data_IF_632950619804
#
_entry.id   IF_632950619804
#
_cell.length_a   1.000
_cell.length_b   1.000
_cell.length_c   1.000
_cell.angle_alpha   90.00
_cell.angle_beta   90.00
_cell.angle_gamma   90.00
#
_symmetry.space_group_name_H-M   'P 1'
#
loop_
_entity.id
_entity.type
_entity.pdbx_description
1 polymer ?
#
# COMPACT_ATOMS: atom_id res chain seq x y z
N UNK A 1 28.06 -51.47 -10.13
CA UNK A 1 29.24 -50.96 -9.20
C UNK A 1 30.61 -50.91 -10.04
N UNK A 2 31.35 -49.96 -10.16
CA UNK A 2 31.15 -48.76 -9.16
C UNK A 2 31.01 -47.52 -9.57
N UNK A 3 29.95 -46.20 -9.42
CA UNK A 3 30.09 -44.78 -9.30
C UNK A 3 30.40 -43.88 -8.91
N UNK A 4 31.17 -42.86 -9.01
CA UNK A 4 31.93 -41.87 -8.77
C UNK A 4 31.28 -40.38 -9.22
N UNK A 5 31.26 -39.25 -8.57
CA UNK A 5 30.53 -38.53 -9.03
C UNK A 5 31.11 -37.52 -9.64
N UNK A 6 30.27 -36.25 -10.63
CA UNK A 6 30.88 -35.67 -11.46
C UNK A 6 29.85 -34.21 -10.77
N UNK A 7 30.54 -33.02 -10.33
CA UNK A 7 30.45 -31.90 -10.33
C UNK A 7 29.37 -31.22 -11.11
N UNK A 8 28.68 -29.83 -10.92
CA UNK A 8 28.23 -28.94 -10.93
C UNK A 8 28.92 -27.99 -11.96
N UNK A 9 28.13 -27.64 -13.02
CA UNK A 9 28.40 -26.07 -13.61
C UNK A 9 27.20 -25.13 -13.63
N UNK A 10 27.42 -23.72 -12.92
CA UNK A 10 26.72 -23.23 -13.26
C UNK A 10 26.43 -22.50 -14.70
N UNK A 11 25.31 -21.73 -14.95
CA UNK A 11 25.54 -20.50 -16.03
C UNK A 11 24.30 -19.64 -15.44
N UNK A 12 24.88 -17.85 -14.66
CA UNK A 12 25.37 -17.31 -15.89
C UNK A 12 24.35 -16.35 -16.14
N UNK A 13 24.41 -15.56 -14.87
CA UNK A 13 23.93 -13.87 -15.55
C UNK A 13 24.51 -13.18 -15.74
N UNK A 14 24.08 -12.53 -17.18
CA UNK A 14 23.98 -11.59 -18.26
C UNK A 14 24.13 -10.42 -17.02
N UNK A 15 25.01 -9.45 -17.20
CA UNK A 15 25.04 -7.80 -16.52
C UNK A 15 24.48 -7.01 -17.42
N UNK A 16 22.95 -6.44 -17.70
CA UNK A 16 22.40 -5.28 -18.00
C UNK A 16 23.61 -4.08 -18.04
N UNK A 17 23.82 -3.34 -19.03
CA UNK A 17 24.58 -2.06 -19.15
C UNK A 17 24.26 -1.39 -18.70
N UNK A 18 25.13 -0.08 -18.01
CA UNK A 18 24.87 1.20 -17.48
C UNK A 18 24.44 2.19 -18.49
N UNK A 19 24.66 1.67 -20.02
CA UNK A 19 24.14 2.68 -20.98
C UNK A 19 22.09 2.82 -21.20
N UNK A 20 21.42 1.64 -20.72
CA UNK A 20 19.79 1.77 -20.75
C UNK A 20 19.76 2.87 -19.60
N UNK A 21 20.28 2.72 -18.20
CA UNK A 21 19.48 3.77 -17.48
C UNK A 21 20.09 4.82 -17.64
N UNK A 22 21.23 5.33 -18.22
CA UNK A 22 21.30 6.92 -18.66
C UNK A 22 20.16 7.36 -19.84
N UNK A 23 19.72 6.62 -20.76
CA UNK A 23 18.84 6.83 -22.04
C UNK A 23 17.49 7.16 -20.98
N UNK A 24 17.44 6.27 -20.08
CA UNK A 24 15.53 6.38 -19.25
C UNK A 24 15.78 7.78 -18.43
N UNK A 25 17.09 8.40 -18.19
CA UNK A 25 16.90 9.64 -17.35
C UNK A 25 16.41 10.90 -18.22
N UNK A 26 17.46 10.44 -19.15
CA UNK A 26 17.64 11.75 -20.61
C UNK A 26 16.01 12.23 -20.62
N UNK A 27 15.62 10.85 -21.05
CA UNK A 27 13.79 10.87 -21.57
C UNK A 27 13.04 11.60 -20.47
N UNK A 28 13.18 11.24 -19.22
CA UNK A 28 12.74 11.92 -18.32
C UNK A 28 12.95 13.15 -17.47
N UNK A 29 13.96 13.82 -18.23
CA UNK A 29 14.04 15.21 -17.77
C UNK A 29 13.49 16.23 -18.82
N UNK A 30 13.29 15.43 -20.38
CA UNK A 30 12.83 16.12 -21.37
C UNK A 30 11.52 16.24 -20.79
N UNK A 31 10.48 15.17 -20.90
CA UNK A 31 9.10 15.20 -20.13
C UNK A 31 8.75 15.92 -18.99
N UNK A 32 9.47 16.26 -18.48
CA UNK A 32 9.05 17.31 -17.40
C UNK A 32 9.37 19.08 -17.72
N UNK A 33 10.27 19.10 -18.64
CA UNK A 33 10.45 20.55 -19.27
C UNK A 33 9.10 20.85 -20.60
N UNK A 34 8.57 19.62 -20.94
CA UNK A 34 7.09 20.01 -22.01
C UNK A 34 6.29 20.28 -20.83
N UNK A 35 6.10 19.77 -19.50
CA UNK A 35 4.97 19.82 -19.10
C UNK A 35 4.70 21.77 -18.04
N UNK A 36 6.03 21.82 -17.76
CA UNK A 36 6.13 23.02 -17.13
C UNK A 36 5.94 24.32 -18.30
N UNK A 37 5.86 24.27 -20.10
CA UNK A 37 6.07 25.04 -21.04
C UNK A 37 4.16 25.20 -21.09
N UNK A 38 3.73 24.61 -20.78
CA UNK A 38 1.64 24.51 -21.42
C UNK A 38 0.81 25.70 -19.95
N UNK A 39 1.36 25.91 -18.89
CA UNK A 39 0.69 26.99 -17.94
C UNK A 39 0.74 28.31 -17.81
N UNK A 40 0.74 28.80 -19.09
CA UNK A 40 1.14 30.09 -19.42
C UNK A 40 -0.07 31.02 -20.37
N UNK A 41 -1.66 31.36 -19.89
CA UNK A 41 -2.52 31.85 -20.54
C UNK A 41 -2.60 32.89 -19.23
N UNK A 42 -2.86 34.25 -19.85
CA UNK A 42 -3.22 35.67 -19.35
C UNK A 42 -3.91 36.09 -18.18
N UNK A 43 -3.67 37.10 -17.14
CA UNK A 43 -4.80 37.57 -16.49
C UNK A 43 -5.40 38.16 -17.24
N UNK A 44 -6.68 38.58 -16.68
CA UNK A 44 -7.75 39.29 -17.04
C UNK A 44 -8.00 40.53 -16.40
N UNK A 45 -7.81 41.82 -15.54
CA UNK A 45 -7.57 42.59 -14.75
C UNK A 45 -9.63 42.86 -14.86
N UNK A 46 -10.18 43.35 -13.71
CA UNK A 46 -11.34 43.87 -13.66
C UNK A 46 -11.24 44.37 -12.44
N UNK A 47 -11.51 45.68 -11.62
CA UNK A 47 -11.62 46.57 -10.64
C UNK A 47 -12.90 46.36 -10.68
N UNK A 48 -13.49 46.48 -9.14
CA UNK A 48 -14.88 47.29 -9.08
C UNK A 48 -14.98 48.31 -8.59
N UNK A 49 -15.68 49.14 -9.14
CA UNK A 49 -16.84 50.17 -8.94
C UNK A 49 -18.18 49.93 -8.58
N UNK A 50 -18.18 51.38 -7.35
CA UNK A 50 -19.17 50.63 -6.58
C UNK A 50 -20.34 52.09 -7.12
N UNK A 51 -21.27 51.95 -6.97
CA UNK A 51 -22.60 53.00 -7.85
C UNK A 51 -23.26 53.92 -6.51
N UNK A 52 -23.91 54.94 -7.76
CA UNK A 52 -24.43 55.75 -6.64
C UNK A 52 -26.31 55.81 -7.16
N UNK A 53 -27.14 56.18 -6.28
CA UNK A 53 -28.62 56.04 -6.36
C UNK A 53 -29.21 57.57 -7.17
N UNK A 54 -30.55 57.08 -7.41
CA UNK A 54 -31.84 57.38 -7.57
C UNK A 54 -31.75 59.07 -8.30
N UNK A 55 -32.76 58.78 -9.48
CA UNK A 55 -34.62 59.68 -9.36
C UNK A 55 -34.81 59.95 -10.63
N UNK A 56 -36.53 60.23 -10.53
CA UNK A 56 -37.51 60.14 -11.39
C UNK A 56 -37.83 61.12 -12.88
N UNK A 57 -38.49 60.80 -13.54
CA UNK A 57 -39.06 61.59 -14.37
C UNK A 57 -39.68 61.80 -15.48
N UNK A 58 -40.92 61.00 -16.48
CA UNK A 58 -41.74 62.09 -17.18
C UNK A 58 -41.59 61.45 -18.87
N UNK A 59 -42.90 60.45 -19.12
CA UNK A 59 -43.42 60.75 -20.51
C UNK A 59 -43.03 61.14 -21.57
N UNK A 60 -43.17 60.66 -22.97
CA UNK A 60 -44.07 60.03 -23.61
C UNK A 60 -44.27 59.18 -25.20
N UNK A 61 -44.84 58.77 -25.16
CA UNK A 61 -45.35 58.73 -26.83
C UNK A 61 -45.19 57.17 -27.83
N UNK A 62 -46.51 56.58 -28.02
CA UNK A 62 -46.95 55.34 -29.05
C UNK A 62 -46.62 54.20 -29.70
N UNK A 63 -46.99 53.32 -29.29
CA UNK A 63 -47.43 51.63 -29.80
C UNK A 63 -46.83 51.64 -31.11
N UNK A 64 -46.66 50.67 -31.88
CA UNK A 64 -46.69 48.79 -31.08
C UNK A 64 -46.19 47.39 -31.51
N UNK A 65 -45.88 46.67 -30.49
CA UNK A 65 -46.01 45.11 -31.02
C UNK A 65 -45.01 44.54 -31.57
N UNK A 66 -44.26 43.73 -30.50
CA UNK A 66 -43.55 41.96 -31.04
C UNK A 66 -43.48 41.71 -29.88
N UNK A 67 -44.04 39.70 -29.93
CA UNK A 67 -43.64 39.43 -28.45
C UNK A 67 -42.87 39.11 -28.00
N UNK A 68 -42.54 38.89 -26.72
CA UNK A 68 -41.63 38.28 -25.88
C UNK A 68 -40.97 36.54 -26.35
N UNK A 69 -39.79 36.06 -26.64
CA UNK A 69 -38.95 35.51 -26.43
C UNK A 69 -38.12 35.51 -25.29
N UNK A 70 -38.85 34.46 -24.51
CA UNK A 70 -37.65 34.48 -23.29
C UNK A 70 -36.20 33.72 -23.27
N UNK A 71 -35.09 34.02 -24.10
CA UNK A 71 -34.09 33.59 -23.61
C UNK A 71 -34.31 32.63 -22.40
N UNK A 72 -33.87 31.21 -22.45
CA UNK A 72 -33.79 30.39 -21.46
C UNK A 72 -32.94 30.42 -20.98
N UNK A 73 -32.37 30.91 -19.64
CA UNK A 73 -31.29 30.56 -19.01
C UNK A 73 -30.56 29.35 -19.39
N UNK A 74 -29.52 29.13 -19.46
CA UNK A 74 -28.33 28.21 -19.43
C UNK A 74 -28.49 27.44 -18.47
N UNK A 75 -28.70 25.97 -17.60
CA UNK A 75 -28.41 25.47 -16.29
C UNK A 75 -26.87 26.21 -15.96
N UNK A 76 -26.71 26.59 -15.02
CA UNK A 76 -25.47 26.62 -14.37
C UNK A 76 -24.92 24.89 -14.15
N UNK A 77 -23.89 24.57 -14.58
CA UNK A 77 -23.45 23.28 -14.69
C UNK A 77 -23.47 23.07 -12.96
N UNK A 78 -24.29 22.49 -12.33
CA UNK A 78 -24.61 21.56 -10.76
C UNK A 78 -22.91 21.28 -10.72
N UNK A 79 -21.90 21.51 -10.04
CA UNK A 79 -20.45 21.46 -9.61
C UNK A 79 -20.64 19.43 -9.26
N UNK A 80 -20.26 18.57 -10.13
CA UNK A 80 -20.22 17.49 -9.26
C UNK A 80 -19.74 17.85 -7.88
N UNK A 81 -21.08 16.78 -7.32
CA UNK A 81 -20.92 16.03 -5.68
C UNK A 81 -19.39 15.57 -5.63
N UNK A 82 -18.56 15.75 -4.85
CA UNK A 82 -17.14 15.55 -4.55
C UNK A 82 -17.47 14.44 -3.37
N UNK A 83 -17.69 13.09 -3.75
CA UNK A 83 -17.95 12.00 -3.23
C UNK A 83 -16.84 12.22 -1.66
N UNK A 84 -17.33 12.34 -0.64
CA UNK A 84 -17.32 11.79 0.83
C UNK A 84 -16.95 11.03 1.22
N UNK A 85 -17.42 9.47 0.51
CA UNK A 85 -17.41 8.33 1.03
C UNK A 85 -17.02 7.46 0.06
N UNK A 86 -16.35 6.42 0.50
CA UNK A 86 -15.96 5.00 -0.57
C UNK A 86 -17.05 4.12 -1.46
N UNK A 87 -17.58 3.81 -2.38
CA UNK A 87 -18.45 2.82 -2.72
C UNK A 87 -18.11 1.33 -2.13
N UNK A 88 -19.37 0.31 -2.64
CA UNK A 88 -18.85 -0.92 -1.96
C UNK A 88 -19.39 -1.91 -3.33
N UNK A 89 -18.25 -2.21 -4.26
CA UNK A 89 -17.22 -2.21 -3.67
C UNK A 89 -16.02 -1.16 -4.01
N UNK A 90 -15.28 -1.31 -3.32
CA UNK A 90 -14.33 0.50 -3.36
C UNK A 90 -13.60 0.71 -4.34
N UNK A 91 -14.39 2.03 -5.47
CA UNK A 91 -14.06 1.95 -6.92
C UNK A 91 -14.22 3.09 -7.18
N UNK A 92 -13.79 4.36 -6.10
CA UNK A 92 -13.53 6.22 -5.86
C UNK A 92 -12.35 6.18 -5.50
N UNK A 93 -11.21 6.72 -6.63
CA UNK A 93 -9.92 6.96 -6.68
C UNK A 93 -9.49 8.13 -5.49
N UNK A 94 -9.03 7.33 -4.86
CA UNK A 94 -8.10 8.27 -2.90
C UNK A 94 -8.27 9.53 -3.13
N UNK A 95 -7.86 9.73 -4.78
CA UNK A 95 -7.53 10.93 -4.40
C UNK A 95 -8.59 11.96 -5.02
N UNK A 96 -9.70 11.76 -5.45
CA UNK A 96 -11.21 11.91 -5.06
C UNK A 96 -11.98 12.82 -3.73
N UNK A 97 -11.56 11.40 -3.00
CA UNK A 97 -11.62 11.43 -1.53
C UNK A 97 -10.60 12.39 -0.57
N UNK A 98 -9.79 12.51 -1.08
CA UNK A 98 -8.19 13.28 -0.55
C UNK A 98 -7.82 14.66 -1.77
N UNK A 99 -8.76 15.52 -2.00
CA UNK A 99 -8.15 16.77 -2.79
C UNK A 99 -6.40 17.23 -2.61
N UNK A 100 -6.75 17.50 -1.22
CA UNK A 100 -5.15 17.69 -0.96
C UNK A 100 -3.96 16.97 -0.78
N UNK A 101 -4.48 16.02 -1.20
CA UNK A 101 -3.42 15.20 -0.89
C UNK A 101 -2.64 14.88 0.41
N UNK A 102 -3.02 15.00 1.50
CA UNK A 102 -3.10 15.13 2.66
C UNK A 102 -3.36 13.59 3.18
N UNK A 103 -2.80 12.51 3.36
CA UNK A 103 -3.48 11.41 3.74
C UNK A 103 -3.43 10.95 5.50
N UNK A 104 -4.36 9.91 6.01
CA UNK A 104 -4.02 9.74 7.11
C UNK A 104 -2.79 9.00 7.49
N UNK A 105 -2.43 9.89 9.06
CA UNK A 105 -0.89 8.58 9.33
C UNK A 105 -1.35 7.56 9.71
N UNK A 106 -0.44 6.78 10.00
CA UNK A 106 -0.08 5.70 10.91
C UNK A 106 -0.12 5.72 12.20
N UNK A 107 0.28 4.58 12.64
CA UNK A 107 0.73 4.51 14.42
C UNK A 107 1.76 5.04 14.24
N UNK A 108 1.96 6.35 15.06
CA UNK A 108 3.55 7.14 15.46
C UNK A 108 3.56 6.16 16.81
N UNK A 109 4.96 5.59 17.15
CA UNK A 109 5.50 5.36 18.34
C UNK A 109 6.29 5.70 18.72
N UNK A 110 7.30 5.84 20.04
CA UNK A 110 7.84 6.13 20.46
C UNK A 110 9.42 5.12 20.13
N UNK A 111 10.54 5.28 20.05
CA UNK A 111 11.39 4.67 19.92
C UNK A 111 11.78 4.09 21.03
N UNK A 112 12.07 2.43 21.68
CA UNK A 112 12.52 1.80 22.81
C UNK A 112 13.77 2.36 23.49
N UNK A 113 13.94 3.12 24.66
CA UNK A 113 14.58 3.57 25.16
C UNK A 113 15.64 4.87 24.55
N UNK A 114 15.01 5.47 23.99
CA UNK A 114 15.43 6.75 22.70
C UNK A 114 15.11 7.34 23.74
N UNK A 115 15.86 8.85 23.87
CA UNK A 115 15.67 9.98 24.68
C UNK A 115 14.70 10.70 23.64
N UNK A 116 13.92 11.92 24.63
CA UNK A 116 13.45 13.02 23.91
C UNK A 116 14.16 13.60 22.55
N UNK A 117 15.31 13.37 22.39
CA UNK A 117 15.86 14.26 21.46
C UNK A 117 15.63 14.01 20.28
N UNK A 118 14.73 12.94 19.67
CA UNK A 118 14.19 12.46 18.76
C UNK A 118 13.20 13.76 18.01
N UNK A 119 12.16 13.64 19.18
CA UNK A 119 11.03 14.52 18.82
C UNK A 119 11.07 15.89 18.63
N UNK A 120 11.96 16.48 19.80
CA UNK A 120 12.27 17.85 20.55
C UNK A 120 13.31 18.52 19.41
N UNK A 121 14.75 17.78 18.69
CA UNK A 121 15.66 18.29 17.85
C UNK A 121 15.48 18.75 16.73
N UNK A 122 15.21 20.03 16.43
CA UNK A 122 14.91 20.73 14.88
C UNK A 122 15.72 20.25 13.87
N UNK A 123 16.68 20.04 13.45
CA UNK A 123 17.55 19.07 13.14
C UNK A 123 16.76 18.00 12.19
N UNK A 124 16.39 17.03 13.06
CA UNK A 124 15.71 15.70 13.16
C UNK A 124 14.82 16.12 12.80
N UNK A 125 13.21 17.44 13.04
CA UNK A 125 12.42 17.64 12.87
C UNK A 125 11.87 18.33 11.47
N UNK A 126 13.55 19.21 10.93
CA UNK A 126 14.07 19.28 9.69
C UNK A 126 13.84 18.57 8.40
N UNK A 127 14.83 17.56 8.78
CA UNK A 127 15.11 16.08 8.03
C UNK A 127 13.37 15.11 7.29
N UNK A 128 12.57 15.11 8.87
CA UNK A 128 11.17 14.91 8.85
C UNK A 128 10.24 16.06 7.46
N UNK A 129 10.32 16.93 7.51
CA UNK A 129 9.51 17.93 7.20
C UNK A 129 10.11 17.83 5.50
N UNK A 130 11.73 17.90 5.03
CA UNK A 130 11.77 17.70 3.93
C UNK A 130 11.59 16.50 3.29
N UNK A 131 11.16 15.02 3.68
CA UNK A 131 10.44 14.01 3.76
C UNK A 131 9.50 13.76 3.68
N UNK A 132 8.29 14.98 3.87
CA UNK A 132 7.36 14.76 3.66
C UNK A 132 6.11 14.03 2.63
N UNK A 133 7.10 14.61 1.31
CA UNK A 133 6.62 13.99 0.41
C UNK A 133 6.90 12.42 0.18
N UNK A 134 7.81 12.32 0.30
CA UNK A 134 7.93 10.59 0.75
C UNK A 134 6.62 10.01 1.88
N UNK A 135 6.60 10.68 3.05
CA UNK A 135 5.56 10.10 4.03
C UNK A 135 4.29 10.16 3.35
N UNK A 136 3.79 10.83 2.30
CA UNK A 136 2.42 10.88 1.77
C UNK A 136 1.89 10.05 0.69
N UNK A 137 3.47 9.94 -0.06
CA UNK A 137 3.17 8.61 -0.74
C UNK A 137 3.11 7.24 0.03
N UNK A 138 3.72 6.77 1.17
CA UNK A 138 3.44 5.66 2.20
C UNK A 138 1.94 5.83 2.03
N UNK A 139 1.43 6.91 2.88
CA UNK A 139 0.10 7.40 3.56
C UNK A 139 -0.96 7.10 2.81
N UNK A 140 -0.54 7.33 1.11
CA UNK A 140 -1.32 6.96 0.67
C UNK A 140 -1.16 5.67 -0.02
N UNK A 141 -0.50 4.80 -0.04
CA UNK A 141 -0.64 3.35 -0.29
C UNK A 141 -0.85 2.79 0.63
N UNK A 142 -1.07 3.02 1.87
CA UNK A 142 -1.12 2.64 2.99
C UNK A 142 -3.21 2.38 3.37
N UNK A 143 -3.52 4.22 2.94
CA UNK A 143 -4.74 4.22 2.87
C UNK A 143 -5.39 3.47 1.41
N UNK A 144 -4.55 2.86 0.76
CA UNK A 144 -5.73 2.19 -0.13
C UNK A 144 -5.21 0.69 -0.14
N UNK A 145 -4.37 0.19 1.01
CA UNK A 145 -4.21 -0.75 1.40
C UNK A 145 -5.23 -0.89 2.64
N UNK A 146 -5.34 -0.22 3.43
CA UNK A 146 -6.55 -0.59 4.06
C UNK A 146 -7.94 -0.34 3.99
N UNK A 147 -8.15 -0.10 2.98
CA UNK A 147 -9.53 0.17 2.44
C UNK A 147 -10.01 -1.61 1.59
N UNK A 148 -9.24 -1.20 0.87
CA UNK A 148 -9.28 -2.69 -0.39
C UNK A 148 -9.11 -4.01 1.16
N UNK A 149 -8.83 -3.80 2.29
CA UNK A 149 -8.08 -4.83 3.13
C UNK A 149 -9.97 -4.96 3.80
N UNK A 150 -10.24 -4.07 4.17
CA UNK A 150 -11.57 -3.89 5.44
C UNK A 150 -12.73 -4.43 4.14
N UNK A 151 -12.61 -4.04 2.68
CA UNK A 151 -13.54 -5.22 1.93
C UNK A 151 -12.99 -6.18 1.76
N UNK A 152 -11.97 -6.59 1.31
CA UNK A 152 -11.47 -7.56 1.74
C UNK A 152 -11.87 -8.91 2.39
N UNK A 153 -11.66 -8.21 3.94
CA UNK A 153 -12.32 -8.73 5.09
C UNK A 153 -14.09 -9.24 5.29
N UNK A 154 -14.76 -8.45 4.30
CA UNK A 154 -15.86 -8.38 4.52
C UNK A 154 -16.30 -9.28 3.27
N UNK A 155 -15.62 -9.35 2.12
CA UNK A 155 -15.73 -10.21 0.84
C UNK A 155 -15.40 -11.56 0.60
N UNK A 156 -14.76 -11.86 1.34
CA UNK A 156 -13.91 -13.37 0.98
C UNK A 156 -14.57 -14.26 2.33
N UNK A 157 -15.40 -15.20 1.44
CA UNK A 157 -15.94 -16.66 2.03
C UNK A 157 -16.14 -17.81 1.46
N UNK A 158 -16.08 -18.71 2.28
CA UNK A 158 -16.23 -19.71 1.54
C UNK A 158 -17.04 -20.30 0.76
N UNK A 159 -16.11 -21.09 -0.98
CA UNK A 159 -17.22 -21.37 -1.82
C UNK A 159 -16.69 -20.58 -3.08
N UNK A 160 -15.29 -19.16 -2.76
CA UNK A 160 -15.18 -18.36 -3.56
C UNK A 160 -14.11 -18.58 -4.55
N UNK A 161 -14.01 -18.89 -5.46
CA UNK A 161 -12.77 -19.45 -6.92
C UNK A 161 -11.57 -18.01 -5.94
N UNK A 162 -10.51 -18.35 -5.95
CA UNK A 162 -9.23 -17.77 -5.39
C UNK A 162 -8.81 -16.97 -6.73
N UNK A 163 -9.02 -17.19 -8.05
CA UNK A 163 -9.13 -16.29 -8.82
C UNK A 163 -10.20 -14.78 -8.66
N UNK A 164 -11.25 -15.20 -8.05
CA UNK A 164 -12.55 -13.94 -7.95
C UNK A 164 -11.90 -13.48 -6.76
N UNK A 165 -11.03 -13.41 -5.74
CA UNK A 165 -10.87 -13.21 -4.90
C UNK A 165 -9.53 -12.04 -5.29
N UNK A 166 -8.89 -12.43 -5.93
CA UNK A 166 -7.38 -11.66 -6.29
C UNK A 166 -8.10 -10.57 -7.47
N UNK A 167 -8.99 -11.14 -8.06
CA UNK A 167 -9.00 -9.96 -9.14
C UNK A 167 -10.17 -9.07 -8.44
N UNK A 168 -10.61 -9.49 -7.49
CA UNK A 168 -11.37 -8.24 -6.60
C UNK A 168 -10.36 -7.33 -5.74
N UNK A 169 -9.69 -7.94 -5.09
CA UNK A 169 -8.29 -7.06 -4.57
C UNK A 169 -7.94 -6.40 -5.37
N UNK A 170 -7.13 -6.66 -6.38
CA UNK A 170 -6.37 -5.88 -7.42
C UNK A 170 -7.25 -4.80 -8.53
N UNK A 171 -8.32 -5.21 -8.71
CA UNK A 171 -9.30 -4.12 -9.44
C UNK A 171 -9.61 -3.06 -8.11
N UNK A 172 -9.52 -3.23 -7.03
CA UNK A 172 -9.89 -2.44 -6.07
C UNK A 172 -9.03 -1.65 -5.93
N UNK A 173 -7.63 -2.07 -5.85
CA UNK A 173 -5.92 -1.16 -5.91
C UNK A 173 -6.11 -0.18 -6.78
N UNK A 174 -6.26 -0.98 -8.33
CA UNK A 174 -5.99 0.03 -9.69
C UNK A 174 -7.26 0.66 -9.65
N UNK A 175 -8.23 0.85 -9.18
CA UNK A 175 -9.51 1.43 -8.97
C UNK A 175 -9.03 2.73 -8.00
N UNK A 176 -8.82 2.84 -6.56
CA UNK A 176 -8.52 3.35 -5.47
C UNK A 176 -6.79 4.24 -5.57
N UNK A 177 -6.15 3.48 -6.74
CA UNK A 177 -4.78 4.58 -6.87
C UNK A 177 -5.28 5.21 -7.83
N UNK A 178 -6.10 5.32 -9.05
CA UNK A 178 -6.46 5.62 -10.00
C UNK A 178 -5.56 5.53 -11.25
N UNK A 179 -4.64 4.27 -11.20
CA UNK A 179 -3.82 3.67 -12.09
C UNK A 179 -4.05 2.49 -12.66
N UNK A 180 -4.73 2.41 -13.91
CA UNK A 180 -4.77 1.07 -14.11
C UNK A 180 -3.71 0.31 -14.86
N UNK A 181 -2.80 0.80 -14.93
CA UNK A 181 -1.32 0.10 -15.28
C UNK A 181 -1.72 -0.63 -16.95
N UNK A 182 -2.54 -0.09 -17.46
CA UNK A 182 -2.86 -0.51 -18.88
C UNK A 182 -1.99 0.51 -19.60
N UNK A 183 -2.06 1.85 -19.60
CA UNK A 183 -0.97 2.43 -20.11
C UNK A 183 0.65 2.29 -19.94
N UNK A 184 1.82 2.21 -20.41
CA UNK A 184 2.81 2.59 -20.56
C UNK A 184 3.33 3.55 -19.84
N UNK A 185 4.49 2.91 -18.29
CA UNK A 185 4.91 3.80 -17.41
C UNK A 185 3.64 3.74 -16.34
N UNK A 186 2.24 4.07 -16.62
CA UNK A 186 1.36 4.11 -15.79
C UNK A 186 1.42 3.05 -14.26
N UNK A 187 1.39 2.05 -14.59
CA UNK A 187 1.69 1.35 -13.33
C UNK A 187 3.29 1.53 -12.68
N UNK A 188 4.08 2.43 -12.86
CA UNK A 188 5.39 2.64 -12.01
C UNK A 188 4.51 4.20 -11.04
N UNK A 189 3.90 4.88 -11.91
CA UNK A 189 3.60 6.09 -10.74
C UNK A 189 2.77 5.03 -9.36
N UNK A 190 1.46 4.66 -10.25
CA UNK A 190 1.04 3.54 -8.56
C UNK A 190 0.22 2.11 -8.99
N UNK A 191 0.04 1.38 -8.06
CA UNK A 191 -0.29 0.47 -8.23
C UNK A 191 -0.53 -0.92 -7.48
N UNK A 192 -0.47 -1.96 -7.83
CA UNK A 192 0.29 -3.33 -6.86
C UNK A 192 1.79 -3.09 -6.50
N UNK A 193 2.22 -3.50 -5.65
CA UNK A 193 3.34 -3.30 -5.28
C UNK A 193 3.99 -4.68 -5.59
N UNK A 194 3.29 -5.77 -5.64
CA UNK A 194 3.71 -7.50 -5.62
C UNK A 194 1.98 -7.79 -6.27
N UNK A 195 2.25 -9.03 -6.56
CA UNK A 195 0.83 -10.11 -6.85
C UNK A 195 0.12 -10.52 -5.46
N UNK A 196 -1.31 -10.51 -5.92
CA UNK A 196 -1.94 -11.02 -4.38
C UNK A 196 -1.57 -12.50 -4.21
N UNK A 197 -0.83 -12.88 -3.19
CA UNK A 197 -0.85 -13.61 -2.56
C UNK A 197 -2.21 -14.41 -1.81
N UNK A 198 -1.97 -15.56 -2.24
CA UNK A 198 -3.78 -16.05 -1.48
C UNK A 198 -3.13 -17.67 -1.36
N UNK A 199 -2.08 -17.73 -0.66
CA UNK A 199 -1.48 -19.02 0.01
C UNK A 199 -2.40 -19.83 1.31
N UNK A 200 -2.53 -21.04 1.06
CA UNK A 200 -3.80 -21.41 1.90
C UNK A 200 -2.96 -22.81 2.59
N UNK A 201 -3.58 -22.95 4.12
CA UNK A 201 -2.60 -24.02 4.39
C UNK A 201 -1.31 -23.98 4.99
N UNK A 202 -0.72 -25.40 4.38
CA UNK A 202 0.80 -25.38 4.39
C UNK A 202 1.77 -24.47 3.66
N UNK A 203 0.70 -24.16 2.35
CA UNK A 203 1.52 -23.50 2.20
C UNK A 203 1.25 -21.82 2.70
N UNK A 204 2.64 -21.26 2.96
CA UNK A 204 2.60 -20.20 3.82
C UNK A 204 2.56 -18.52 2.96
N UNK A 205 3.55 -18.70 1.76
CA UNK A 205 3.70 -17.51 1.10
C UNK A 205 4.00 -18.01 -0.13
N UNK A 206 4.05 -16.61 -1.36
CA UNK A 206 3.98 -16.73 -2.54
C UNK A 206 2.89 -17.31 -3.50
N UNK A 207 1.61 -18.50 -3.01
CA UNK A 207 0.80 -18.56 -4.05
C UNK A 207 0.03 -17.71 -4.53
N UNK A 208 0.16 -17.45 -5.77
CA UNK A 208 -1.50 -16.85 -6.14
C UNK A 208 -1.98 -17.77 -7.21
N UNK A 209 -3.19 -17.29 -7.46
CA UNK A 209 -3.71 -18.02 -9.16
C UNK A 209 -3.44 -18.08 -10.27
N UNK A 210 -2.80 -18.77 -10.85
CA UNK A 210 -2.58 -18.78 -12.13
C UNK A 210 -3.70 -18.79 -13.23
N UNK A 211 -3.73 -18.70 -14.37
CA UNK A 211 -4.97 -18.83 -15.22
C UNK A 211 -5.81 -20.02 -15.40
N UNK A 212 -6.93 -20.68 -15.62
CA UNK A 212 -7.55 -21.77 -15.56
C UNK A 212 -7.08 -22.37 -13.78
N UNK A 213 -6.88 -21.67 -12.43
CA UNK A 213 -6.81 -22.46 -11.66
C UNK A 213 -8.22 -22.33 -11.26
N UNK A 214 -8.98 -23.26 -10.37
CA UNK A 214 -10.05 -24.10 -10.02
C UNK A 214 -10.22 -24.03 -8.19
N UNK A 215 -8.98 -23.88 -7.68
CA UNK A 215 -9.13 -24.02 -5.83
C UNK A 215 -10.25 -22.73 -5.25
N UNK A 216 -10.99 -23.52 -4.45
CA UNK A 216 -11.47 -22.60 -4.24
C UNK A 216 -11.62 -22.50 -2.54
N UNK A 217 -11.98 -21.36 -1.91
CA UNK A 217 -11.73 -21.71 -0.36
C UNK A 217 -12.59 -22.18 0.24
N UNK A 218 -12.19 -23.20 1.11
CA UNK A 218 -13.48 -24.03 1.79
C UNK A 218 -13.33 -23.20 3.52
N UNK A 219 -14.80 -23.97 3.82
CA UNK A 219 -14.56 -23.33 5.81
C UNK A 219 -13.57 -23.57 6.50
N UNK A 220 -12.84 -24.88 6.32
CA UNK A 220 -11.51 -25.37 7.43
C UNK A 220 -10.26 -24.74 6.72
N UNK A 221 -10.18 -23.92 5.89
CA UNK A 221 -8.91 -23.50 5.03
C UNK A 221 -8.16 -22.13 5.80
N UNK A 222 -7.28 -22.30 6.29
CA UNK A 222 -6.14 -20.64 6.99
C UNK A 222 -5.94 -20.21 5.54
N UNK A 223 -6.22 -19.10 5.17
CA UNK A 223 -5.78 -18.44 4.02
C UNK A 223 -4.99 -16.92 4.11
N UNK A 224 -3.54 -17.18 3.94
CA UNK A 224 -3.08 -16.11 3.82
C UNK A 224 -3.63 -15.14 3.09
N UNK A 225 -3.50 -13.72 2.87
CA UNK A 225 -4.15 -12.79 2.39
C UNK A 225 -3.02 -11.28 2.66
N UNK A 226 -1.73 -11.27 1.43
CA UNK A 226 -0.79 -10.87 0.94
C UNK A 226 -1.20 -10.36 -0.41
N UNK A 227 -0.92 -8.35 -0.11
CA UNK A 227 -0.98 -8.08 -1.21
C UNK A 227 -0.20 -6.72 -1.01
N UNK A 228 0.48 -6.07 -2.12
CA UNK A 228 1.55 -4.84 -2.21
C UNK A 228 0.71 -3.55 -2.72
N UNK A 229 0.60 -2.09 -1.95
CA UNK A 229 0.14 -1.10 -2.74
C UNK A 229 1.71 -0.36 -3.32
N UNK A 230 1.65 0.38 -4.13
CA UNK A 230 3.16 1.48 -4.31
C UNK A 230 2.31 2.54 -4.80
N UNK A 231 2.88 3.68 -4.23
CA UNK A 231 2.67 5.09 -5.07
C UNK A 231 4.33 5.87 -5.26
N UNK A 232 4.28 5.99 -6.78
CA UNK A 232 6.23 6.11 -6.69
C UNK A 232 7.62 5.53 -6.25
N UNK A 233 6.95 4.35 -6.20
CA UNK A 233 7.99 2.93 -6.08
C UNK A 233 8.25 2.92 -4.42
N UNK A 234 7.21 3.78 -3.45
CA UNK A 234 7.09 3.48 -2.13
C UNK A 234 6.08 2.45 -2.04
N UNK A 235 6.64 0.90 -1.45
CA UNK A 235 5.69 -0.20 -1.68
C UNK A 235 4.96 -0.23 -0.20
N UNK A 236 3.53 -0.01 0.30
CA UNK A 236 3.21 -0.46 1.17
C UNK A 236 3.40 -2.22 1.17
N UNK A 237 3.34 -2.86 2.00
CA UNK A 237 3.84 -4.60 2.39
C UNK A 237 2.93 -4.62 3.46
N UNK A 238 1.86 -5.49 3.59
CA UNK A 238 1.36 -5.75 4.40
C UNK A 238 0.19 -7.18 4.01
N UNK A 239 0.45 -7.83 5.28
CA UNK A 239 -0.71 -9.57 4.90
C UNK A 239 -1.68 -9.17 6.39
N UNK A 240 -2.60 -10.29 6.16
CA UNK A 240 -3.49 -10.59 6.71
C UNK A 240 -3.92 -12.38 6.76
N UNK A 241 -4.20 -12.76 7.87
CA UNK A 241 -4.71 -14.28 7.59
C UNK A 241 -6.52 -14.12 8.11
N UNK A 242 -6.97 -15.39 6.88
CA UNK A 242 -8.60 -15.16 7.19
C UNK A 242 -8.23 -17.05 7.40
N UNK A 243 -9.27 -17.26 8.09
CA UNK A 243 -9.82 -18.39 8.71
C UNK A 243 -11.18 -18.50 9.15
N UNK A 244 -11.80 -19.32 9.22
CA UNK A 244 -13.79 -19.37 9.23
C UNK A 244 -13.63 -20.58 10.30
N UNK A 245 -13.08 -21.23 10.76
CA UNK A 245 -12.83 -21.94 11.59
C UNK A 245 -12.12 -21.80 12.86
N UNK A 246 -12.99 -21.70 14.26
CA UNK A 246 -12.72 -20.96 15.40
C UNK A 246 -11.21 -21.75 16.31
N UNK A 247 -11.40 -23.18 15.47
CA UNK A 247 -10.27 -24.00 16.01
C UNK A 247 -8.79 -23.10 15.52
N UNK A 248 -8.59 -22.53 14.90
CA UNK A 248 -7.17 -21.69 14.60
C UNK A 248 -7.21 -20.39 14.98
N UNK A 249 -8.46 -19.42 15.57
CA UNK A 249 -7.94 -18.48 16.54
C UNK A 249 -7.06 -17.80 17.44
N UNK A 250 -6.43 -19.27 18.22
CA UNK A 250 -5.51 -18.68 19.01
C UNK A 250 -4.10 -18.91 18.18
N UNK A 251 -3.90 -19.74 16.94
CA UNK A 251 -3.02 -19.51 15.63
C UNK A 251 -3.09 -18.19 15.10
N UNK A 252 -3.82 -17.77 14.83
CA UNK A 252 -4.39 -16.31 14.52
C UNK A 252 -3.67 -14.79 15.18
N UNK A 253 -4.10 -15.49 16.78
CA UNK A 253 -3.60 -14.82 18.19
C UNK A 253 -2.15 -14.35 17.95
N UNK A 254 -1.42 -15.71 18.65
CA UNK A 254 -0.38 -16.19 18.34
C UNK A 254 0.61 -15.41 17.10
N UNK A 255 0.36 -14.80 15.86
CA UNK A 255 1.03 -14.76 15.18
C UNK A 255 1.17 -13.27 15.05
N UNK A 256 -0.32 -12.44 15.07
CA UNK A 256 -0.54 -11.00 15.53
C UNK A 256 0.21 -10.28 16.66
N UNK A 257 0.39 -11.31 17.96
CA UNK A 257 0.95 -11.18 18.70
C UNK A 257 2.70 -10.82 18.64
N UNK A 258 2.84 -12.13 17.44
CA UNK A 258 4.36 -12.25 17.70
C UNK A 258 4.90 -10.77 16.51
N UNK A 259 3.86 -10.61 15.51
CA UNK A 259 4.03 -9.55 14.29
C UNK A 259 4.19 -8.39 15.24
N UNK A 260 2.82 -7.97 16.26
CA UNK A 260 3.20 -6.52 16.79
C UNK A 260 4.33 -6.64 17.74
N UNK A 261 4.76 -7.70 18.30
CA UNK A 261 5.91 -7.89 19.34
C UNK A 261 7.30 -7.49 18.03
N UNK A 262 7.01 -7.87 16.99
CA UNK A 262 8.60 -7.60 16.01
C UNK A 262 8.25 -5.97 15.82
N UNK A 263 7.23 -5.55 15.38
CA UNK A 263 6.57 -4.25 15.14
C UNK A 263 7.20 -3.03 16.44
N UNK A 264 7.01 -3.75 17.43
CA UNK A 264 7.27 -2.81 18.81
C UNK A 264 8.87 -2.80 19.07
N UNK A 265 9.61 -4.13 18.78
CA UNK A 265 10.88 -3.90 18.70
C UNK A 265 11.98 -3.09 17.92
N UNK A 266 11.34 -2.97 16.49
CA UNK A 266 12.15 -2.36 15.68
C UNK A 266 12.15 -1.46 16.11
N UNK A 267 13.79 -0.36 15.82
CA UNK A 267 13.96 0.74 16.08
C UNK A 267 15.47 0.96 15.41
N UNK A 268 15.96 2.29 15.05
CA UNK A 268 17.04 2.85 15.04
C UNK A 268 18.24 2.11 15.91
N UNK A 269 19.12 1.60 15.49
CA UNK A 269 20.26 1.18 16.28
C UNK A 269 20.00 -0.34 16.94
N UNK A 270 18.84 -0.55 16.28
CA UNK A 270 18.49 -1.86 16.50
C UNK A 270 19.00 -3.50 16.11
N UNK A 271 19.43 -4.12 16.65
CA UNK A 271 19.94 -5.07 15.84
C UNK A 271 19.12 -6.48 15.64
N UNK A 272 18.77 -6.99 14.02
CA UNK A 272 17.72 -7.64 13.97
C UNK A 272 17.28 -8.94 14.54
N UNK A 273 18.48 -9.51 14.73
CA UNK A 273 18.85 -11.20 15.19
C UNK A 273 17.81 -10.68 16.64
N UNK A 274 18.02 -9.62 17.70
CA UNK A 274 17.30 -9.53 19.54
C UNK A 274 15.33 -9.49 18.76
N UNK A 275 15.15 -8.53 17.71
CA UNK A 275 14.16 -8.83 16.93
C UNK A 275 13.56 -10.15 16.70
N UNK A 276 14.16 -10.81 15.80
CA UNK A 276 13.66 -12.35 16.28
C UNK A 276 13.39 -13.15 17.04
N UNK A 277 14.72 -12.60 18.22
CA UNK A 277 14.53 -13.73 19.26
C UNK A 277 13.33 -13.23 20.03
N UNK A 278 13.02 -11.56 19.88
CA UNK A 278 11.55 -11.27 21.02
C UNK A 278 10.58 -11.65 20.26
N UNK A 279 10.40 -12.04 19.04
CA UNK A 279 9.51 -12.57 18.06
C UNK A 279 9.32 -13.95 18.21
N UNK A 280 10.09 -14.55 18.32
CA UNK A 280 10.21 -16.59 18.51
C UNK A 280 9.64 -16.40 20.28
N UNK A 281 10.12 -15.46 21.12
CA UNK A 281 10.12 -15.88 22.52
C UNK A 281 8.14 -15.78 22.45
N UNK A 282 7.52 -14.57 21.67
CA UNK A 282 6.15 -14.34 22.05
C UNK A 282 5.51 -15.45 20.95
N UNK A 283 5.74 -16.07 19.92
CA UNK A 283 5.36 -16.83 19.11
C UNK A 283 5.59 -18.12 19.90
N UNK A 284 6.31 -18.89 20.14
CA UNK A 284 6.59 -19.74 20.81
C UNK A 284 5.91 -20.06 22.48
N UNK A 285 5.36 -19.05 22.87
CA UNK A 285 4.80 -19.30 24.06
C UNK A 285 3.24 -19.56 23.72
N UNK A 286 2.38 -19.91 22.79
CA UNK A 286 1.14 -20.01 22.65
C UNK A 286 1.06 -21.84 22.01
N UNK A 287 0.44 -22.63 22.40
CA UNK A 287 -0.71 -23.42 21.78
C UNK A 287 -1.51 -23.52 21.02
N UNK A 288 -1.98 -24.50 20.17
CA UNK A 288 -3.37 -24.73 19.11
C UNK A 288 -3.70 -25.76 19.13
N UNK A 289 -5.06 -26.31 19.57
CA UNK A 289 -5.31 -27.80 19.90
C UNK A 289 -6.29 -27.99 18.73
N UNK A 290 -5.69 -28.95 17.42
CA UNK A 290 -6.17 -29.20 15.74
C UNK A 290 -6.58 -30.73 16.39
N UNK A 291 -7.91 -30.98 16.18
CA UNK A 291 -8.07 -32.12 15.82
C UNK A 291 -7.76 -33.47 17.36
N UNK A 292 -8.18 -32.50 18.37
CA UNK A 292 -7.45 -33.40 20.00
C UNK A 292 -6.34 -33.30 20.17
N UNK A 293 -5.35 -32.90 18.98
CA UNK A 293 -3.76 -32.84 19.37
C UNK A 293 -3.12 -31.25 19.37
N UNK A 294 -2.71 -31.22 20.62
CA UNK A 294 -2.11 -30.39 21.06
C UNK A 294 -0.63 -29.74 20.37
N UNK A 295 -0.67 -28.55 19.63
CA UNK A 295 1.08 -28.18 19.26
C UNK A 295 1.33 -27.23 19.62
N UNK A 296 2.64 -27.11 20.30
CA UNK A 296 3.22 -25.68 20.29
C UNK A 296 3.14 -24.68 18.40
N UNK A 297 2.86 -23.65 18.66
CA UNK A 297 2.84 -22.83 17.85
C UNK A 297 4.55 -22.34 17.27
N UNK A 298 5.06 -22.51 15.75
CA UNK A 298 6.33 -22.44 15.73
C UNK A 298 6.76 -21.25 14.66
N UNK A 299 7.52 -20.50 14.79
CA UNK A 299 7.83 -19.58 13.56
C UNK A 299 8.66 -20.14 12.65
N UNK A 300 8.05 -20.10 11.40
CA UNK A 300 9.37 -20.27 9.89
C UNK A 300 10.06 -19.89 9.79
N UNK A 301 11.48 -20.73 10.45
CA UNK A 301 12.80 -20.24 10.31
C UNK A 301 13.44 -19.81 9.47
N UNK A 302 12.63 -20.48 7.75
CA UNK A 302 13.34 -19.83 6.69
C UNK A 302 12.74 -18.65 6.33
N UNK A 303 11.59 -18.12 6.67
CA UNK A 303 10.78 -17.18 5.98
C UNK A 303 11.29 -15.79 7.17
N UNK A 304 11.14 -14.49 6.59
CA UNK A 304 11.72 -13.31 7.59
C UNK A 304 10.50 -12.15 7.00
N UNK A 305 10.98 -11.26 7.69
CA UNK A 305 10.70 -9.92 7.39
C UNK A 305 11.78 -8.97 6.46
N UNK A 306 11.45 -8.24 6.03
CA UNK A 306 13.05 -7.51 5.52
C UNK A 306 12.75 -5.66 4.90
N UNK A 307 13.96 -5.60 4.72
CA UNK A 307 14.09 -3.73 4.30
C UNK A 307 13.25 -3.37 2.84
N UNK A 308 12.46 -2.84 2.59
CA UNK A 308 11.76 -2.34 1.24
C UNK A 308 12.49 -0.66 0.60
N UNK A 309 12.80 -1.20 -0.83
CA UNK A 309 13.40 0.45 -1.17
C UNK A 309 12.87 0.78 -2.33
N UNK A 310 12.82 1.65 -2.88
CA UNK A 310 12.34 2.24 -3.94
C UNK A 310 11.51 1.15 -4.79
N UNK A 311 10.67 1.01 -5.26
CA UNK A 311 10.93 -0.13 -6.31
C UNK A 311 11.28 -1.38 -6.56
N UNK A 312 11.33 -1.93 -4.86
CA UNK A 312 12.45 -2.92 -4.70
C UNK A 312 11.32 -3.46 -3.28
N UNK A 313 10.69 -4.70 -3.58
CA UNK A 313 10.18 -5.20 -2.69
C UNK A 313 11.49 -5.44 -1.67
N UNK A 314 12.35 -6.12 -1.81
CA UNK A 314 13.43 -6.62 -0.91
C UNK A 314 14.41 -5.81 -1.12
N UNK A 315 14.79 -4.78 -0.11
CA UNK A 315 15.94 -3.93 -0.34
C UNK A 315 16.90 -4.45 0.26
N UNK A 316 17.50 -5.93 0.69
CA UNK A 316 18.60 -6.55 1.04
C UNK A 316 18.69 -6.78 2.72
N UNK A 317 18.42 -6.02 3.69
CA UNK A 317 17.95 -6.56 5.20
C UNK A 317 17.42 -7.49 5.12
N UNK A 318 17.24 -8.63 6.16
CA UNK A 318 16.30 -9.80 6.62
C UNK A 318 16.15 -9.07 7.66
N UNK A 319 14.99 -9.42 8.39
CA UNK A 319 14.42 -9.42 9.82
C UNK A 319 13.83 -10.88 10.26
N UNK A 320 14.96 -11.72 10.58
CA UNK A 320 14.63 -12.80 11.70
C UNK A 320 13.53 -12.81 12.25
N UNK A 321 13.02 -13.85 12.64
CA UNK A 321 11.87 -14.34 13.08
C UNK A 321 12.15 -15.42 14.59
N UNK A 322 13.43 -15.48 14.21
CA UNK A 322 13.85 -17.00 15.43
C UNK A 322 15.02 -16.39 15.65
N UNK A 323 15.78 -16.57 16.77
CA UNK A 323 16.42 -16.39 17.44
C UNK A 323 17.76 -16.58 16.79
N UNK A 324 18.95 -16.13 16.98
CA UNK A 324 20.30 -16.01 16.46
C UNK A 324 20.49 -15.22 14.91
N UNK A 325 21.34 -15.35 14.28
CA UNK A 325 21.49 -14.71 13.11
C UNK A 325 22.14 -13.37 13.22
N UNK A 326 22.00 -12.68 12.01
CA UNK A 326 22.75 -11.15 11.40
C UNK A 326 22.60 -10.37 12.93
N UNK A 327 23.80 -9.63 12.83
CA UNK A 327 23.71 -8.37 14.22
C UNK A 327 23.76 -7.12 13.76
N UNK A 328 23.22 -7.10 12.47
CA UNK A 328 23.65 -6.25 11.65
C UNK A 328 21.76 -5.12 12.06
N UNK A 329 21.71 -3.43 12.42
CA UNK A 329 21.48 -3.07 13.03
C UNK A 329 20.25 -2.48 11.75
N UNK A 330 18.97 -1.83 12.26
CA UNK A 330 18.52 -1.08 11.32
C UNK A 330 19.06 0.35 11.48
N UNK A 331 18.73 0.99 10.72
CA UNK A 331 19.50 2.41 10.54
C UNK A 331 17.94 3.85 10.19
N UNK A 332 18.40 4.77 10.54
CA UNK A 332 17.63 6.07 10.30
C UNK A 332 17.22 6.37 8.73
N UNK A 333 15.85 6.14 8.51
CA UNK A 333 15.48 6.66 7.22
C UNK A 333 14.70 5.06 6.46
N UNK A 334 15.29 3.88 7.60
CA UNK A 334 14.73 3.02 6.44
C UNK A 334 13.38 2.21 6.88
N UNK A 335 12.87 1.40 5.57
CA UNK A 335 11.32 0.96 5.83
C UNK A 335 11.45 -0.16 5.77
N UNK A 336 10.75 -1.04 6.66
CA UNK A 336 10.74 -2.60 6.56
C UNK A 336 9.78 -3.14 6.87
N UNK A 337 9.28 -4.18 6.34
CA UNK A 337 7.92 -5.34 6.48
C UNK A 337 8.58 -6.31 7.55
N UNK A 338 7.75 -6.24 8.68
CA UNK A 338 7.68 -7.45 9.78
C UNK A 338 6.40 -8.07 9.96
N UNK A 339 6.02 -8.86 8.67
CA UNK A 339 5.04 -10.37 8.42
C UNK A 339 5.73 -11.02 9.11
N UNK A 340 5.14 -11.86 8.94
CA UNK A 340 5.31 -13.37 10.10
C UNK A 340 4.30 -14.88 9.66
N UNK A 341 4.89 -15.37 9.53
CA UNK A 341 4.30 -16.79 8.88
C UNK A 341 4.42 -17.94 9.67
N UNK A 342 3.84 -18.88 9.34
CA UNK A 342 3.20 -19.78 10.35
C UNK A 342 3.40 -21.73 9.60
N UNK A 343 4.39 -22.41 10.49
CA UNK A 343 3.88 -23.89 9.92
C UNK A 343 3.69 -24.43 11.44
N UNK A 344 2.50 -25.52 11.37
CA UNK A 344 2.20 -26.45 12.18
C UNK A 344 3.15 -28.01 11.87
N UNK A 345 3.99 -28.23 12.18
CA UNK A 345 4.85 -29.53 11.82
C UNK A 345 3.71 -30.45 12.32
N UNK A 346 3.99 -31.74 11.22
CA UNK A 346 2.81 -32.91 11.86
C UNK A 346 3.46 -33.56 12.80
#
# INVERSE_FOLDING_TARGET
MPDTPQESQGAGITAINSLEVSLSKEFLKTKLEDVEAEDNAPESDDEPEDPPATTNGGDTGSTPGKKKKKKKKKPKKKGVPVPTTQSDPPRIPLSSLFPSRVYPEGECVEYKDDNLSRTTNEEKRHLDRINNDTHQDFRQGAEIHRQVRQYAKKMIKPGMALTDIANNIEDSVRALSGHNGLTEGDGLIAGMGFPTGLSINNCAAHYTPNAGNKMIVGEKDVMKVDFGVHVNGKIVDSAFTVAFDPTYDNLLAAVKDATDTGVREAGIDVRVCDIGSAIQEVMESYEVEIGGVTYPVKAIRNLNGHSINPYQIHGGKSVPIVKGGDQTKMEEGEFSNCDQYIGSNP
#
